data_IF_511658245176
#
_entry.id   IF_511658245176
#
_cell.length_a   1.000
_cell.length_b   1.000
_cell.length_c   1.000
_cell.angle_alpha   90.00
_cell.angle_beta   90.00
_cell.angle_gamma   90.00
#
_symmetry.space_group_name_H-M   'P 1'
#
loop_
_entity.id
_entity.type
_entity.pdbx_description
1 polymer ?
#
# COMPACT_ATOMS: atom_id res chain seq x y z
N UNK A 1 7.37 -27.15 -14.33
CA UNK A 1 6.06 -26.87 -14.16
C UNK A 1 4.92 -25.72 -15.18
N UNK A 2 4.41 -25.82 -15.70
CA UNK A 2 3.34 -24.43 -16.30
C UNK A 2 2.29 -24.22 -15.42
N UNK A 3 2.69 -22.79 -15.67
CA UNK A 3 1.44 -21.64 -14.43
C UNK A 3 0.37 -22.34 -15.66
N UNK A 4 -0.47 -22.38 -14.15
CA UNK A 4 -2.06 -22.72 -14.86
C UNK A 4 -2.86 -21.61 -15.58
N UNK A 5 -2.28 -20.51 -15.01
CA UNK A 5 -3.14 -19.34 -15.59
C UNK A 5 -2.81 -18.55 -16.86
N UNK A 6 -1.28 -18.94 -17.50
CA UNK A 6 -1.14 -18.64 -18.61
C UNK A 6 -0.13 -19.19 -19.52
N UNK A 7 0.49 -20.54 -18.84
CA UNK A 7 0.94 -21.66 -19.75
C UNK A 7 2.29 -21.23 -19.71
N UNK A 8 2.49 -20.28 -19.29
CA UNK A 8 4.09 -19.78 -19.07
C UNK A 8 4.77 -20.66 -18.06
N UNK A 9 6.41 -20.60 -18.34
CA UNK A 9 7.10 -21.74 -17.43
C UNK A 9 7.03 -20.86 -16.13
N UNK A 10 7.23 -22.11 -15.10
CA UNK A 10 7.45 -21.90 -13.70
C UNK A 10 8.71 -22.07 -13.04
N UNK A 11 9.29 -21.71 -11.73
CA UNK A 11 10.53 -21.42 -10.92
C UNK A 11 10.04 -21.87 -9.50
N UNK A 12 10.70 -22.68 -8.80
CA UNK A 12 10.95 -22.83 -7.65
C UNK A 12 11.67 -21.53 -6.74
N UNK A 13 10.99 -20.96 -5.93
CA UNK A 13 11.83 -19.40 -5.16
C UNK A 13 12.07 -20.86 -3.46
N UNK A 14 12.57 -20.36 -3.55
CA UNK A 14 13.06 -20.93 -1.72
C UNK A 14 13.41 -19.66 -0.76
N UNK A 15 12.48 -19.46 -0.11
CA UNK A 15 12.45 -18.27 1.09
C UNK A 15 12.34 -18.59 2.40
N UNK A 16 13.67 -18.66 2.87
CA UNK A 16 13.80 -18.96 4.35
C UNK A 16 13.21 -20.67 4.43
N UNK A 17 13.15 -21.91 3.44
CA UNK A 17 12.48 -22.81 4.29
C UNK A 17 11.56 -23.24 3.21
N UNK A 18 10.81 -22.18 2.74
CA UNK A 18 9.32 -21.87 2.00
C UNK A 18 9.87 -22.22 -0.23
N UNK A 19 9.48 -23.19 0.01
CA UNK A 19 9.68 -23.26 -1.34
C UNK A 19 7.83 -23.08 -2.07
N UNK A 20 8.17 -22.17 -2.50
CA UNK A 20 6.77 -21.65 -3.85
C UNK A 20 7.30 -21.77 -5.15
N UNK A 21 5.98 -21.79 -5.55
CA UNK A 21 6.19 -22.32 -7.05
C UNK A 21 5.23 -21.29 -7.82
N UNK A 22 6.67 -20.29 -8.77
CA UNK A 22 6.25 -18.92 -9.28
C UNK A 22 6.43 -18.97 -10.80
N UNK A 23 5.31 -18.04 -11.29
CA UNK A 23 5.34 -18.31 -12.77
C UNK A 23 6.18 -16.91 -13.05
N UNK A 24 6.97 -17.81 -14.51
CA UNK A 24 8.86 -16.42 -14.66
C UNK A 24 7.45 -15.74 -15.38
N UNK A 25 6.59 -15.67 -16.24
CA UNK A 25 6.17 -14.59 -17.30
C UNK A 25 5.79 -13.62 -16.25
N UNK A 26 6.11 -12.39 -16.86
CA UNK A 26 5.77 -11.07 -16.17
C UNK A 26 4.48 -10.57 -17.01
N UNK A 27 3.67 -10.62 -17.85
CA UNK A 27 2.38 -10.74 -18.29
C UNK A 27 1.43 -11.95 -18.02
N UNK A 28 1.50 -12.73 -16.96
CA UNK A 28 1.11 -13.58 -16.11
C UNK A 28 -0.24 -12.66 -15.83
N UNK A 29 -1.82 -13.17 -16.05
CA UNK A 29 -2.76 -12.89 -15.99
C UNK A 29 -3.48 -12.26 -14.63
N UNK A 30 -2.78 -13.96 -14.04
CA UNK A 30 -2.95 -13.72 -12.12
C UNK A 30 -2.17 -13.18 -11.66
N UNK A 31 -0.74 -12.71 -12.02
CA UNK A 31 0.11 -11.92 -11.54
C UNK A 31 -0.54 -10.22 -11.88
N UNK A 32 -0.80 -9.76 -13.13
CA UNK A 32 -2.06 -8.97 -12.59
C UNK A 32 -3.09 -8.61 -12.53
N UNK A 33 -3.79 -9.62 -12.27
CA UNK A 33 -5.15 -9.53 -11.33
C UNK A 33 -4.47 -9.27 -9.35
N UNK A 34 -3.65 -9.83 -9.14
CA UNK A 34 -3.32 -9.69 -7.78
C UNK A 34 -2.39 -8.50 -7.60
N UNK A 35 -1.67 -7.58 -8.67
CA UNK A 35 -1.26 -6.99 -9.01
C UNK A 35 -2.47 -5.07 -8.52
N UNK A 36 -3.44 -5.58 -9.12
CA UNK A 36 -4.39 -4.55 -9.07
C UNK A 36 -5.40 -4.62 -8.02
N UNK A 37 -5.60 -6.27 -7.16
CA UNK A 37 -6.58 -6.61 -6.25
C UNK A 37 -5.65 -6.06 -4.71
N UNK A 38 -4.16 -5.81 -4.86
CA UNK A 38 -3.32 -5.69 -3.90
C UNK A 38 -3.17 -3.88 -3.95
N UNK A 39 -3.22 -3.17 -5.10
CA UNK A 39 -3.13 -1.72 -5.32
C UNK A 39 -4.66 -1.13 -4.97
N UNK A 40 -5.97 -1.86 -5.18
CA UNK A 40 -7.23 -1.63 -4.68
C UNK A 40 -7.75 -1.83 -3.22
N UNK A 41 -6.74 -2.44 -2.96
CA UNK A 41 -6.93 -3.24 -0.88
C UNK A 41 -7.38 -1.92 -0.30
N UNK A 42 -7.88 -2.58 0.68
CA UNK A 42 -8.07 -0.99 2.08
C UNK A 42 -6.64 -0.58 2.29
N UNK A 43 -5.88 -1.48 2.91
CA UNK A 43 -5.15 -1.28 3.20
C UNK A 43 -3.45 -0.31 2.45
N UNK A 44 -3.65 -0.57 1.17
CA UNK A 44 -3.13 0.11 0.19
C UNK A 44 -3.87 1.76 -0.43
N UNK A 45 -4.33 1.37 -1.76
CA UNK A 45 -5.43 2.77 -2.27
C UNK A 45 -6.60 3.07 -1.95
N UNK A 46 -7.28 1.81 -0.93
CA UNK A 46 -8.42 1.29 -0.31
C UNK A 46 -9.93 2.04 -1.60
N UNK A 47 -9.73 1.05 -2.65
CA UNK A 47 -10.62 1.98 -3.52
C UNK A 47 -12.15 0.70 -3.93
N UNK A 48 -13.27 0.75 -3.08
CA UNK A 48 -13.53 -0.33 -2.99
C UNK A 48 -14.99 -0.18 -4.35
N UNK A 49 -15.79 -1.87 -4.02
CA UNK A 49 -16.29 -1.85 -5.40
C UNK A 49 -15.86 -2.33 -5.95
N UNK A 50 -14.35 -3.14 -6.35
CA UNK A 50 -13.55 -3.88 -7.51
C UNK A 50 -13.01 -4.97 -6.49
N UNK A 51 -13.74 -6.32 -7.08
CA UNK A 51 -13.86 -7.81 -6.75
C UNK A 51 -12.78 -8.20 -7.69
N UNK A 52 -11.67 -8.99 -7.22
CA UNK A 52 -11.01 -9.97 -8.22
C UNK A 52 -11.57 -10.69 -9.54
N UNK A 53 -12.92 -10.37 -9.57
CA UNK A 53 -13.76 -10.87 -10.55
C UNK A 53 -13.93 -9.82 -11.28
N UNK A 54 -14.22 -8.74 -10.90
CA UNK A 54 -14.55 -7.29 -11.22
C UNK A 54 -13.62 -6.93 -11.51
N UNK A 55 -12.47 -7.13 -11.52
CA UNK A 55 -10.84 -6.38 -12.17
C UNK A 55 -10.75 -7.47 -13.61
N UNK A 56 -10.88 -8.49 -13.33
CA UNK A 56 -10.60 -9.68 -14.63
C UNK A 56 -11.53 -9.70 -15.36
N UNK A 57 -12.81 -8.88 -15.41
CA UNK A 57 -13.53 -8.99 -16.64
C UNK A 57 -12.66 -6.84 -17.10
N UNK A 58 -12.89 -6.31 -16.16
CA UNK A 58 -11.90 -4.90 -17.10
C UNK A 58 -10.97 -5.33 -17.59
N UNK A 59 -10.02 -6.63 -16.71
CA UNK A 59 -8.99 -6.44 -17.57
C UNK A 59 -9.21 -7.11 -18.87
N UNK A 60 -9.99 -8.26 -19.30
CA UNK A 60 -10.69 -8.92 -20.41
C UNK A 60 -10.67 -8.12 -21.62
N UNK A 61 -11.54 -7.59 -21.29
CA UNK A 61 -12.03 -6.15 -22.44
C UNK A 61 -11.03 -4.91 -22.36
N UNK A 62 -9.82 -5.06 -21.85
CA UNK A 62 -9.07 -4.18 -22.47
C UNK A 62 -9.10 -2.47 -21.19
N UNK A 63 -9.96 -2.53 -20.61
CA UNK A 63 -10.13 -1.19 -19.64
C UNK A 63 -8.87 -1.14 -18.22
N UNK A 64 -7.94 -1.86 -18.54
CA UNK A 64 -6.97 -2.05 -17.25
C UNK A 64 -6.01 -2.64 -17.77
N UNK A 65 -4.98 -2.12 -18.21
CA UNK A 65 -3.93 -2.60 -18.60
C UNK A 65 -2.91 -2.32 -17.87
N UNK A 66 -2.99 -1.05 -17.02
CA UNK A 66 -1.74 -0.66 -16.15
C UNK A 66 -2.45 -0.02 -14.92
N UNK A 67 -1.73 -0.22 -13.76
CA UNK A 67 -2.13 0.34 -12.58
C UNK A 67 -3.23 1.76 -12.70
N UNK A 68 -2.56 2.64 -13.28
CA UNK A 68 -3.04 3.79 -13.48
C UNK A 68 -4.35 4.36 -14.43
N UNK A 69 -4.45 3.40 -15.43
CA UNK A 69 -5.64 3.07 -15.88
C UNK A 69 -7.19 3.12 -15.07
N UNK A 70 -7.27 2.54 -13.70
CA UNK A 70 -7.86 2.97 -12.70
C UNK A 70 -8.25 4.44 -12.62
N UNK A 71 -7.48 5.09 -12.93
CA UNK A 71 -7.88 6.60 -12.70
C UNK A 71 -8.57 7.22 -13.95
N UNK A 72 -8.31 6.68 -14.78
CA UNK A 72 -8.83 6.96 -17.11
C UNK A 72 -10.68 6.41 -16.70
N UNK A 73 -10.92 5.55 -15.74
CA UNK A 73 -12.10 4.39 -16.00
C UNK A 73 -13.43 5.44 -16.02
N UNK A 74 -13.45 6.67 -15.42
CA UNK A 74 -14.41 7.44 -15.71
C UNK A 74 -14.92 7.98 -17.32
N UNK A 75 -13.81 7.96 -17.89
CA UNK A 75 -14.03 8.35 -19.29
C UNK A 75 -14.87 6.75 -20.13
N UNK A 76 -14.62 5.49 -19.70
CA UNK A 76 -15.37 4.79 -19.83
C UNK A 76 -16.37 4.13 -19.47
N UNK A 77 -17.61 5.02 -19.72
CA UNK A 77 -18.72 5.04 -18.52
C UNK A 77 -19.60 3.53 -19.40
N UNK A 78 -19.50 3.81 -20.63
CA UNK A 78 -20.62 3.18 -21.82
C UNK A 78 -19.94 1.54 -21.36
N UNK A 79 -18.75 1.48 -21.50
CA UNK A 79 -18.20 0.03 -21.91
C UNK A 79 -18.63 -0.15 -20.26
N UNK A 80 -18.10 0.40 -19.55
CA UNK A 80 -18.43 -0.12 -17.89
C UNK A 80 -19.73 -0.63 -17.87
N UNK A 81 -21.19 -0.26 -18.03
CA UNK A 81 -22.05 -0.26 -18.01
C UNK A 81 -22.53 -1.72 -18.94
N UNK A 82 -21.47 -2.03 -19.88
CA UNK A 82 -22.29 -3.26 -20.56
C UNK A 82 -21.29 -4.08 -19.66
N UNK A 83 -20.73 -4.58 -18.82
CA UNK A 83 -20.40 -5.13 -17.84
C UNK A 83 -21.50 -6.00 -17.11
N UNK A 84 -20.87 -7.16 -17.00
CA UNK A 84 -22.43 -8.03 -16.41
C UNK A 84 -22.13 -7.56 -14.77
N UNK A 85 -23.23 -7.24 -14.17
CA UNK A 85 -23.37 -6.80 -12.83
C UNK A 85 -23.16 -5.41 -12.34
N UNK A 86 -22.56 -4.54 -13.37
CA UNK A 86 -22.46 -3.00 -13.64
C UNK A 86 -23.85 -2.81 -14.19
N UNK A 87 -24.31 -1.50 -13.40
CA UNK A 87 -25.76 -0.67 -13.48
C UNK A 87 -25.11 1.35 -12.84
N UNK A 88 -26.14 2.40 -12.96
CA UNK A 88 -25.66 3.39 -13.21
C UNK A 88 -24.63 3.54 -11.93
N UNK A 89 -25.77 3.02 -10.30
CA UNK A 89 -25.10 2.90 -9.22
C UNK A 89 -23.75 2.23 -8.75
N UNK A 90 -23.60 0.96 -9.57
CA UNK A 90 -22.24 0.51 -8.97
C UNK A 90 -21.17 1.61 -9.59
N UNK A 91 -21.63 1.77 -11.28
CA UNK A 91 -20.11 2.91 -12.02
C UNK A 91 -20.41 4.02 -10.95
N UNK A 92 -21.16 4.57 -10.50
CA UNK A 92 -21.48 6.28 -9.67
C UNK A 92 -20.16 5.80 -8.60
N UNK A 93 -20.39 4.62 -7.78
CA UNK A 93 -19.73 4.48 -6.47
C UNK A 93 -18.59 4.16 -6.88
N UNK A 94 -18.16 3.27 -7.73
CA UNK A 94 -16.84 3.13 -8.48
C UNK A 94 -16.06 4.37 -8.12
N UNK A 95 -16.61 5.14 -9.22
CA UNK A 95 -15.86 6.90 -10.37
C UNK A 95 -15.56 7.16 -8.62
N UNK A 96 -16.55 7.47 -7.41
CA UNK A 96 -16.61 7.77 -6.29
C UNK A 96 -15.15 7.49 -5.37
N UNK A 97 -15.28 5.81 -5.52
CA UNK A 97 -14.05 5.45 -4.62
C UNK A 97 -12.96 5.85 -5.07
N UNK A 98 -12.74 5.80 -6.60
CA UNK A 98 -11.40 5.94 -7.14
C UNK A 98 -10.79 7.40 -7.04
N UNK A 99 -12.20 8.39 -6.90
CA UNK A 99 -11.25 10.20 -6.83
C UNK A 99 -10.99 9.94 -5.35
N UNK A 100 -12.00 9.51 -4.17
CA UNK A 100 -11.35 9.63 -2.70
C UNK A 100 -9.75 8.41 -3.27
N UNK A 101 -9.64 7.93 -3.35
CA UNK A 101 -8.49 7.39 -3.17
C UNK A 101 -7.05 8.11 -3.72
N UNK A 102 -7.19 9.53 -4.49
CA UNK A 102 -6.16 10.15 -5.21
C UNK A 102 -5.41 10.76 -4.60
N UNK A 103 -6.27 10.79 -3.05
CA UNK A 103 -5.11 11.43 -1.90
C UNK A 103 -4.97 10.92 -0.86
N UNK A 104 -3.96 9.88 -0.73
CA UNK A 104 -3.40 8.43 0.17
C UNK A 104 -2.47 9.60 0.63
N UNK A 105 -2.42 8.66 2.49
CA UNK A 105 -1.27 8.34 2.65
C UNK A 105 -0.06 7.91 2.26
N UNK A 106 0.99 8.87 2.45
CA UNK A 106 2.22 8.29 1.44
C UNK A 106 2.58 7.19 1.75
N UNK A 107 2.67 6.04 2.93
CA UNK A 107 2.71 5.17 3.54
C UNK A 107 2.24 4.39 2.77
N UNK A 108 0.55 4.28 2.52
CA UNK A 108 -0.40 3.69 2.16
C UNK A 108 0.05 3.47 0.66
N UNK A 109 0.44 4.66 -0.40
CA UNK A 109 0.55 4.47 -1.58
C UNK A 109 1.99 4.00 -1.94
N UNK A 110 3.02 3.96 -0.70
CA UNK A 110 4.45 3.12 -1.24
C UNK A 110 3.85 1.64 -0.89
N UNK A 111 2.74 0.52 0.25
CA UNK A 111 2.56 0.36 0.28
C UNK A 111 1.83 -0.83 -0.60
N UNK A 112 0.56 0.35 -1.64
CA UNK A 112 0.37 0.20 -2.62
C UNK A 112 1.01 -0.54 -4.35
N UNK A 113 2.47 -0.05 -3.95
CA UNK A 113 3.14 -0.02 -5.24
C UNK A 113 3.70 -1.94 -5.10
N UNK A 114 3.47 -2.18 -3.91
CA UNK A 114 3.66 -3.89 -4.32
C UNK A 114 4.76 -4.33 -3.76
N UNK A 115 5.80 -3.58 -3.69
CA UNK A 115 7.52 -3.64 -3.37
C UNK A 115 7.77 -5.19 -2.66
N UNK A 116 8.70 -5.96 -3.00
CA UNK A 116 8.93 -7.53 -2.21
C UNK A 116 8.94 -6.91 -1.09
N UNK A 117 9.24 -7.64 -0.26
CA UNK A 117 9.37 -7.25 1.49
C UNK A 117 8.72 -6.31 2.15
N UNK A 118 8.18 -4.92 1.13
CA UNK A 118 8.06 -3.96 1.86
C UNK A 118 6.05 -3.72 2.06
N UNK A 119 6.08 -4.28 3.43
CA UNK A 119 4.45 -4.28 4.37
C UNK A 119 4.12 -3.20 4.47
N UNK A 120 3.19 -2.90 4.97
CA UNK A 120 2.63 -1.28 5.29
C UNK A 120 3.43 -0.64 6.54
N UNK A 121 3.35 -1.64 7.55
CA UNK A 121 4.77 -1.56 8.56
C UNK A 121 5.83 -0.67 8.26
N UNK A 122 6.44 -1.20 7.26
CA UNK A 122 7.97 -0.88 6.64
C UNK A 122 7.91 0.09 6.09
N UNK A 123 6.76 0.50 5.08
CA UNK A 123 6.20 1.34 4.62
C UNK A 123 6.03 3.02 5.41
N UNK A 124 5.70 2.64 6.59
CA UNK A 124 5.41 3.76 7.47
C UNK A 124 6.46 4.16 8.36
N UNK A 125 7.22 2.92 8.78
CA UNK A 125 8.92 3.52 9.03
C UNK A 125 9.60 4.30 7.84
N UNK A 126 9.67 3.62 7.09
CA UNK A 126 10.35 4.93 5.67
C UNK A 126 10.04 5.84 5.35
N UNK A 127 8.68 5.95 5.62
CA UNK A 127 7.99 7.19 5.58
C UNK A 127 8.54 8.12 6.84
N UNK A 128 7.81 7.63 7.72
CA UNK A 128 8.42 8.60 9.24
C UNK A 128 10.06 9.08 8.69
N UNK A 129 10.77 7.89 8.61
CA UNK A 129 12.37 8.25 8.51
C UNK A 129 12.33 9.13 7.31
N UNK A 130 11.75 9.18 6.05
CA UNK A 130 12.36 10.35 5.20
C UNK A 130 11.10 11.99 5.14
N UNK A 131 10.53 12.32 6.63
CA UNK A 131 9.61 12.96 6.50
C UNK A 131 8.35 13.13 5.48
N UNK A 132 7.89 12.14 5.39
CA UNK A 132 6.76 11.98 4.33
C UNK A 132 7.22 12.89 3.14
N UNK A 133 8.34 12.94 2.38
CA UNK A 133 9.23 13.34 1.29
C UNK A 133 9.12 12.03 0.34
N UNK A 134 8.15 12.15 -1.01
CA UNK A 134 8.88 11.10 -1.88
C UNK A 134 9.80 10.98 -2.33
N UNK A 135 9.85 11.90 -3.10
CA UNK A 135 11.13 12.14 -3.40
C UNK A 135 12.67 12.27 -2.92
N UNK A 136 12.60 12.23 -1.57
CA UNK A 136 13.69 12.06 -1.13
C UNK A 136 13.60 10.24 -0.75
N UNK A 137 12.22 9.80 -0.85
CA UNK A 137 12.22 8.27 -0.82
C UNK A 137 12.96 7.71 -2.05
N UNK A 138 12.46 8.64 -3.02
CA UNK A 138 12.75 7.68 -4.88
C UNK A 138 14.33 7.90 -5.02
N UNK A 139 15.08 9.01 -4.59
CA UNK A 139 15.80 8.87 -5.02
C UNK A 139 17.03 8.40 -3.65
N UNK A 140 16.82 7.99 -2.81
CA UNK A 140 17.34 7.06 -1.70
C UNK A 140 18.21 6.12 -2.09
N UNK A 141 19.76 5.85 -1.22
CA UNK A 141 20.62 4.52 -1.92
C UNK A 141 19.94 3.55 -0.63
N UNK A 142 20.71 2.46 -0.28
CA UNK A 142 20.22 1.39 -0.24
C UNK A 142 20.95 1.67 1.56
N UNK A 143 22.18 2.27 1.34
CA UNK A 143 22.22 2.71 3.26
C UNK A 143 21.30 3.53 3.68
N UNK A 144 20.68 4.10 3.18
CA UNK A 144 19.74 5.31 3.39
C UNK A 144 18.74 4.37 4.01
N UNK A 145 18.34 3.96 3.45
CA UNK A 145 17.35 2.80 4.24
C UNK A 145 17.88 1.70 5.05
N UNK A 146 19.13 1.35 4.66
CA UNK A 146 19.33 0.13 6.16
C UNK A 146 20.01 0.91 7.55
N UNK A 147 19.94 2.55 7.27
CA UNK A 147 20.03 3.30 8.68
C UNK A 147 18.65 3.19 9.09
N UNK A 148 17.43 2.60 8.53
CA UNK A 148 16.39 3.06 9.54
C UNK A 148 16.24 1.59 10.25
N UNK A 149 16.00 1.78 11.71
CA UNK A 149 15.60 0.42 12.54
C UNK A 149 14.82 -0.20 11.89
N UNK A 150 14.76 -1.67 11.79
CA UNK A 150 14.07 -2.94 11.62
C UNK A 150 14.09 -2.70 9.72
N UNK A 151 14.56 -1.92 8.84
CA UNK A 151 14.96 -2.23 7.83
C UNK A 151 15.80 -3.16 7.19
N UNK A 152 15.89 -3.86 6.75
CA UNK A 152 17.12 -4.85 6.56
C UNK A 152 17.79 -5.27 5.12
N UNK A 153 18.84 -5.51 4.45
CA UNK A 153 19.24 -5.08 3.32
C UNK A 153 18.13 -5.96 2.35
N UNK A 154 17.50 -6.93 2.55
CA UNK A 154 16.72 -7.60 1.09
C UNK A 154 15.48 -6.17 1.24
N UNK A 155 15.17 -5.28 1.66
CA UNK A 155 13.79 -4.56 1.96
C UNK A 155 14.59 -3.19 1.57
N UNK A 156 15.88 -3.25 1.59
CA UNK A 156 16.96 -1.84 1.26
C UNK A 156 16.77 -1.95 -0.09
N UNK A 157 16.97 -3.49 -0.96
CA UNK A 157 17.63 -3.49 -2.14
C UNK A 157 16.40 -3.75 -2.83
N UNK A 158 15.03 -3.96 -2.50
CA UNK A 158 13.78 -4.15 -3.14
C UNK A 158 13.74 -2.66 -3.30
N UNK A 159 13.56 -1.83 -2.02
CA UNK A 159 13.33 -0.56 -2.62
C UNK A 159 14.31 0.23 -3.68
N UNK A 160 15.43 0.40 -3.79
CA UNK A 160 16.28 0.87 -4.76
C UNK A 160 16.12 0.00 -5.85
N UNK A 161 15.59 -0.82 -6.13
CA UNK A 161 15.95 -1.85 -7.29
C UNK A 161 14.21 -1.40 -7.79
N UNK A 162 13.40 -1.02 -7.16
CA UNK A 162 11.98 -0.89 -7.96
C UNK A 162 12.00 0.41 -8.32
N UNK A 163 12.41 1.44 -8.01
CA UNK A 163 12.54 3.01 -8.34
C UNK A 163 13.63 3.24 -9.15
N UNK A 164 14.64 2.38 -9.57
CA UNK A 164 15.89 2.35 -10.40
C UNK A 164 14.90 1.24 -11.97
N UNK A 165 14.08 0.96 -11.33
CA UNK A 165 13.54 0.43 -12.95
C UNK A 165 13.03 0.79 -13.73
N UNK A 166 12.83 1.00 -14.80
CA UNK A 166 12.28 1.91 -16.13
C UNK A 166 10.98 1.85 -16.20
N UNK A 167 10.64 0.61 -16.09
CA UNK A 167 8.86 0.15 -16.36
C UNK A 167 8.20 0.70 -15.35
N UNK A 168 8.60 0.60 -13.97
CA UNK A 168 8.66 1.13 -12.70
C UNK A 168 8.14 2.83 -12.69
N UNK A 169 8.90 3.17 -13.18
CA UNK A 169 9.31 4.74 -13.24
C UNK A 169 8.19 5.16 -14.30
N UNK A 170 7.94 4.77 -15.27
CA UNK A 170 6.98 5.18 -16.30
C UNK A 170 5.61 4.79 -15.33
N UNK A 171 5.42 3.74 -14.72
CA UNK A 171 3.63 3.67 -13.92
C UNK A 171 4.02 4.71 -12.90
N UNK A 172 4.72 4.96 -11.91
CA UNK A 172 5.11 5.91 -11.37
C UNK A 172 5.26 7.58 -11.77
N UNK A 173 5.86 7.74 -12.73
CA UNK A 173 5.10 9.46 -13.17
C UNK A 173 3.69 9.35 -13.80
N UNK A 174 3.20 8.44 -14.70
CA UNK A 174 1.95 7.88 -14.66
C UNK A 174 0.31 8.48 -13.48
N UNK A 175 1.23 7.23 -12.21
CA UNK A 175 0.33 7.79 -10.94
C UNK A 175 0.17 8.89 -10.74
N UNK A 176 1.42 9.52 -10.42
CA UNK A 176 1.58 11.38 -9.67
C UNK A 176 0.81 12.29 -10.33
N UNK A 177 0.56 11.94 -11.61
CA UNK A 177 -0.66 12.88 -12.24
C UNK A 177 -1.97 13.09 -11.83
N UNK A 178 -2.14 11.77 -11.14
CA UNK A 178 -3.70 11.62 -10.20
C UNK A 178 -4.05 11.48 -9.18
N UNK A 179 -2.42 11.29 -7.93
CA UNK A 179 -2.36 10.89 -7.25
C UNK A 179 -1.39 12.20 -6.64
N UNK A 180 -2.11 13.27 -5.24
CA UNK A 180 -1.55 14.01 -4.23
C UNK A 180 -1.42 13.35 -2.65
N UNK A 181 -0.66 13.40 -2.81
CA UNK A 181 -0.51 12.83 -1.11
C UNK A 181 -0.85 13.32 0.26
N UNK A 182 -1.45 13.21 0.75
CA UNK A 182 -2.15 14.20 2.01
C UNK A 182 -1.13 14.52 3.06
N UNK A 183 -1.31 15.74 2.86
CA UNK A 183 -0.44 16.60 3.58
C UNK A 183 -0.90 16.39 5.30
N UNK A 184 -0.08 15.30 5.96
CA UNK A 184 -0.20 15.34 7.15
C UNK A 184 0.32 17.26 7.95
N UNK A 185 -0.76 17.99 8.61
CA UNK A 185 -0.18 18.85 8.53
C UNK A 185 0.89 19.02 9.54
N UNK A 186 1.54 18.99 10.13
CA UNK A 186 2.59 19.05 11.40
C UNK A 186 1.85 19.25 12.62
N UNK A 187 1.20 18.55 12.97
CA UNK A 187 0.34 18.60 14.47
C UNK A 187 1.51 18.66 15.02
N UNK A 188 1.63 20.40 15.75
CA UNK A 188 2.15 20.96 16.58
C UNK A 188 1.72 20.16 17.92
N UNK A 189 1.54 19.07 17.36
CA UNK A 189 1.06 18.00 18.87
C UNK A 189 2.80 18.20 19.86
N UNK A 190 2.41 19.08 20.59
CA UNK A 190 3.70 18.70 21.62
C UNK A 190 3.86 17.43 22.49
N UNK A 191 5.01 17.38 21.94
CA UNK A 191 5.41 15.63 22.01
C UNK A 191 5.89 15.87 23.74
N UNK A 192 4.40 15.63 24.40
CA UNK A 192 4.17 16.01 25.66
C UNK A 192 4.18 14.36 26.65
N UNK A 193 4.10 13.80 25.46
CA UNK A 193 4.09 11.99 26.32
C UNK A 193 5.62 11.14 25.58
N UNK A 194 6.74 12.23 25.46
CA UNK A 194 8.04 11.57 24.96
C UNK A 194 8.23 10.70 25.72
N UNK A 195 9.20 9.72 25.62
CA UNK A 195 9.82 8.87 26.54
C UNK A 195 8.89 7.94 27.75
N UNK A 196 7.60 8.64 27.56
CA UNK A 196 6.48 7.47 28.32
C UNK A 196 5.88 5.90 27.49
N UNK A 197 5.89 5.45 28.27
CA UNK A 197 5.32 4.16 27.71
C UNK A 197 4.33 3.46 28.35
N UNK A 198 3.33 3.09 27.70
CA UNK A 198 1.51 3.13 27.56
C UNK A 198 1.53 1.90 27.38
N UNK A 199 0.49 1.17 28.14
CA UNK A 199 -0.44 -0.18 27.95
C UNK A 199 -1.74 0.24 27.83
N UNK A 200 -2.59 0.07 27.10
CA UNK A 200 -4.07 -0.31 26.75
C UNK A 200 -4.76 -1.43 27.08
N UNK A 201 -5.20 -1.19 28.30
CA UNK A 201 -6.12 -2.13 28.63
C UNK A 201 -7.38 -1.87 28.89
N UNK A 202 -8.43 -2.52 28.75
CA UNK A 202 -9.92 -2.46 29.34
C UNK A 202 -10.69 -1.93 28.08
N UNK A 203 -11.81 -1.25 28.69
CA UNK A 203 -13.16 -0.29 27.69
C UNK A 203 -12.73 0.69 27.73
N UNK A 204 -13.06 1.78 26.49
CA UNK A 204 -12.58 3.15 26.22
C UNK A 204 -13.45 4.01 26.32
N UNK A 205 -13.68 4.96 27.09
CA UNK A 205 -14.89 5.58 27.05
C UNK A 205 -15.01 7.23 26.06
N UNK A 206 -13.87 7.07 25.79
CA UNK A 206 -13.62 8.39 24.79
C UNK A 206 -12.97 8.39 23.48
N UNK A 207 -12.69 7.40 23.08
CA UNK A 207 -11.98 6.33 22.32
C UNK A 207 -12.98 5.15 21.00
N UNK A 208 -13.23 5.44 20.18
CA UNK A 208 -13.82 4.47 19.77
C UNK A 208 -13.48 2.77 19.33
N UNK A 209 -12.02 3.11 19.53
CA UNK A 209 -11.24 1.62 19.46
C UNK A 209 -9.51 2.01 19.87
N UNK A 210 -9.29 0.82 20.68
CA UNK A 210 -7.99 0.93 20.97
C UNK A 210 -6.93 1.47 19.88
N UNK A 211 -7.29 1.28 18.84
CA UNK A 211 -6.37 1.77 17.53
C UNK A 211 -6.22 3.06 17.11
N UNK A 212 -7.40 4.10 17.92
CA UNK A 212 -6.91 5.41 17.62
C UNK A 212 -6.18 5.98 18.97
N UNK A 213 -6.45 5.21 20.13
CA UNK A 213 -6.24 5.73 21.27
C UNK A 213 -4.66 5.76 20.95
N UNK A 214 -4.11 4.56 20.84
CA UNK A 214 -2.90 3.87 20.19
C UNK A 214 -2.33 5.21 19.10
N UNK A 215 -2.65 5.80 18.29
CA UNK A 215 -2.04 6.06 17.15
C UNK A 215 -2.28 7.78 18.02
N UNK A 216 -2.64 8.24 18.43
CA UNK A 216 -3.01 9.30 19.71
C UNK A 216 -1.51 9.50 20.32
N UNK A 217 -1.62 8.51 21.53
CA UNK A 217 -0.12 8.36 21.81
C UNK A 217 0.84 8.35 21.31
N UNK A 218 0.72 7.61 19.99
CA UNK A 218 2.17 7.57 19.37
C UNK A 218 2.70 9.18 18.57
N UNK A 219 1.46 9.48 18.05
CA UNK A 219 1.78 11.69 17.82
C UNK A 219 2.03 12.70 18.52
N UNK A 220 2.17 12.18 20.08
CA UNK A 220 2.28 12.70 20.89
C UNK A 220 3.55 12.57 22.07
N UNK A 221 4.48 12.15 20.71
CA UNK A 221 5.89 11.00 20.94
C UNK A 221 5.81 9.85 22.13
N UNK A 222 4.38 8.91 22.44
CA UNK A 222 4.34 7.72 23.58
C UNK A 222 4.72 6.58 23.00
N UNK A 223 4.88 5.63 23.44
CA UNK A 223 5.39 4.26 23.17
C UNK A 223 3.90 3.33 23.66
N UNK A 224 3.36 2.92 22.64
CA UNK A 224 2.53 1.74 23.33
C UNK A 224 3.02 0.31 23.11
N UNK A 225 3.00 -0.39 23.96
CA UNK A 225 2.94 -1.62 24.19
C UNK A 225 2.00 -2.87 24.58
N UNK A 226 1.82 -3.91 24.33
CA UNK A 226 0.80 -5.25 24.30
C UNK A 226 1.04 -6.05 25.97
N UNK A 227 2.23 -5.59 26.64
CA UNK A 227 2.20 -6.16 27.80
C UNK A 227 2.95 -5.18 28.95
N UNK A 228 2.61 -5.49 29.71
CA UNK A 228 2.72 -4.18 31.35
C UNK A 228 4.16 -5.23 31.51
N UNK A 229 5.00 -4.27 31.42
CA UNK A 229 6.58 -4.33 31.92
C UNK A 229 7.57 -3.27 33.06
N UNK A 230 8.38 -3.55 33.99
CA UNK A 230 8.70 -2.54 34.38
C UNK A 230 9.11 -1.28 34.23
N UNK A 231 9.08 -0.89 32.45
CA UNK A 231 9.08 0.28 31.85
C UNK A 231 8.13 0.67 31.52
N UNK A 232 6.83 0.33 32.14
CA UNK A 232 5.63 0.96 31.24
C UNK A 232 5.25 1.93 32.33
N UNK A 233 4.90 3.19 31.99
CA UNK A 233 4.73 4.39 33.27
C UNK A 233 2.83 4.50 33.22
N UNK A 234 2.24 4.10 32.20
CA UNK A 234 0.87 4.26 32.76
C UNK A 234 0.14 3.12 32.01
N UNK A 235 -1.17 2.56 32.15
CA UNK A 235 -2.09 1.54 32.03
C UNK A 235 -3.22 1.95 32.12
#
# INVERSE_FOLDING_TARGET
>A
HTCPACGGETKIEDENGIRTLVCTNEFCSAKKIKSFSHFVSRDAMNVDGLSEATLQKMIDVGLLNEIYDLFTLKDHKEEILELEGFGEKSYQNLINAINDSKQPALANFIYSLGIPNVGLSNAKLICKHFKEDFNAIREADAEDFIAIDQIGPMIAEAMVSYFHTPHNQKILEQLLQYVQFEKKEESKTEQILEGKTFVVTGSLDHFDNRKQLKEEIEQMGGKVTESVSKKTDYL
#
